data_IF_991323154707
#
_entry.id   IF_991323154707
#
_cell.length_a   1.000
_cell.length_b   1.000
_cell.length_c   1.000
_cell.angle_alpha   90.00
_cell.angle_beta   90.00
_cell.angle_gamma   90.00
#
_symmetry.space_group_name_H-M   'P 1'
#
loop_
_entity.id
_entity.type
_entity.pdbx_description
1 polymer ?
#
# COMPACT_ATOMS: atom_id res chain seq x y z
N UNK A 1 10.05 2.04 -1.74
CA UNK A 1 8.77 1.86 -2.91
C UNK A 1 8.18 3.40 -2.85
N UNK A 2 7.30 3.57 -3.40
CA UNK A 2 6.37 5.05 -3.38
C UNK A 2 5.23 4.66 -3.94
N UNK A 3 4.16 5.05 -3.33
CA UNK A 3 2.49 4.53 -3.56
C UNK A 3 2.15 6.14 -4.14
N UNK A 4 1.03 5.76 -5.30
CA UNK A 4 0.52 6.88 -5.74
C UNK A 4 -0.64 6.87 -6.11
N UNK A 5 -1.59 7.78 -5.45
CA UNK A 5 -2.82 8.38 -5.04
C UNK A 5 -3.88 8.24 -7.01
N UNK A 6 -2.81 9.28 -7.70
CA UNK A 6 -3.79 10.08 -8.69
C UNK A 6 -2.69 9.58 -10.22
N UNK A 7 -3.60 8.58 -10.56
CA UNK A 7 -2.88 8.07 -11.44
C UNK A 7 -4.42 7.29 -12.60
N UNK A 8 -3.93 7.07 -13.74
CA UNK A 8 -5.08 6.58 -14.72
C UNK A 8 -4.64 4.92 -15.10
N UNK A 9 -5.39 3.96 -14.98
CA UNK A 9 -5.13 2.24 -15.52
C UNK A 9 -5.62 2.84 -16.93
N UNK A 10 -4.89 2.60 -17.80
CA UNK A 10 -4.93 1.87 -19.27
C UNK A 10 -4.77 0.62 -19.66
N UNK A 11 -5.92 0.25 -20.02
CA UNK A 11 -6.13 -1.23 -20.60
C UNK A 11 -5.06 -1.39 -21.73
N UNK A 12 -4.28 -2.91 -21.81
CA UNK A 12 -3.17 -2.87 -22.94
C UNK A 12 -4.49 -3.38 -23.97
N UNK A 13 -3.96 -3.03 -25.27
CA UNK A 13 -4.92 -3.07 -26.74
C UNK A 13 -5.26 -4.83 -27.20
N UNK A 14 -4.35 -5.84 -26.51
CA UNK A 14 -4.05 -6.99 -25.92
C UNK A 14 -4.67 -7.92 -25.61
N UNK A 15 -4.54 -7.65 -24.17
CA UNK A 15 -5.14 -7.90 -23.09
C UNK A 15 -6.06 -6.83 -22.31
N UNK A 16 -7.01 -7.14 -21.90
CA UNK A 16 -8.45 -6.17 -21.02
C UNK A 16 -7.97 -6.41 -19.73
N UNK A 17 -7.25 -7.51 -19.38
CA UNK A 17 -6.90 -7.75 -17.84
C UNK A 17 -5.33 -6.74 -17.61
N UNK A 18 -4.38 -6.74 -18.79
CA UNK A 18 -3.38 -5.88 -18.30
C UNK A 18 -3.62 -4.77 -18.59
N UNK A 19 -3.26 -3.61 -17.30
CA UNK A 19 -3.44 -2.17 -16.92
C UNK A 19 -2.20 -1.84 -16.69
N UNK A 20 -1.68 -0.28 -17.42
CA UNK A 20 -0.50 0.15 -17.12
C UNK A 20 -1.44 1.25 -16.98
N UNK A 21 0.13 1.72 -15.64
CA UNK A 21 -0.35 2.75 -14.69
C UNK A 21 0.13 3.81 -15.00
N UNK A 22 -0.53 5.06 -15.03
CA UNK A 22 -0.41 6.27 -15.99
C UNK A 22 -0.31 7.24 -14.90
N UNK A 23 0.65 7.58 -14.13
CA UNK A 23 0.82 8.47 -13.00
C UNK A 23 0.23 10.16 -13.06
N UNK A 24 -0.55 10.89 -12.43
CA UNK A 24 -0.81 12.19 -12.36
C UNK A 24 -0.45 13.41 -11.13
N UNK A 25 0.59 12.43 -10.98
CA UNK A 25 1.56 13.37 -9.45
C UNK A 25 2.78 12.42 -9.88
N UNK A 26 3.34 14.11 -9.45
CA UNK A 26 4.66 13.71 -8.84
C UNK A 26 5.47 13.58 -7.96
N UNK A 27 5.87 11.81 -8.16
CA UNK A 27 6.79 10.81 -7.24
C UNK A 27 8.24 11.77 -6.20
N UNK A 28 8.37 11.61 -5.28
CA UNK A 28 9.49 12.27 -4.12
C UNK A 28 10.09 10.95 -3.77
N UNK A 29 11.71 10.89 -3.77
CA UNK A 29 12.65 10.06 -3.07
C UNK A 29 12.03 9.74 -1.79
N UNK A 30 11.41 8.65 -1.20
CA UNK A 30 10.93 8.43 -0.09
C UNK A 30 12.60 8.61 1.13
N UNK A 31 13.58 8.26 0.29
CA UNK A 31 14.94 8.29 1.18
C UNK A 31 15.67 9.38 1.04
N UNK A 32 15.56 10.14 0.50
CA UNK A 32 16.72 11.26 0.34
C UNK A 32 15.85 12.57 -0.22
N UNK A 33 14.37 12.32 -0.50
CA UNK A 33 13.35 13.31 -0.40
C UNK A 33 13.68 14.02 -1.83
N UNK A 34 14.23 13.81 -2.88
CA UNK A 34 14.99 14.38 -4.06
C UNK A 34 13.72 13.97 -5.26
N UNK A 35 13.18 14.74 -6.21
CA UNK A 35 12.58 15.01 -6.71
C UNK A 35 12.38 14.90 -8.22
N UNK A 36 13.81 14.12 -8.07
CA UNK A 36 14.00 14.19 -9.87
C UNK A 36 14.41 12.52 -9.55
N UNK A 37 13.49 11.68 -10.47
CA UNK A 37 13.56 10.50 -10.23
C UNK A 37 13.70 9.95 -12.07
N UNK A 38 13.83 9.12 -12.46
CA UNK A 38 14.40 8.61 -14.16
C UNK A 38 13.90 7.71 -14.34
N UNK A 39 12.00 7.63 -14.54
CA UNK A 39 11.98 6.23 -15.01
C UNK A 39 13.01 4.96 -16.15
N UNK A 40 13.43 3.84 -15.99
CA UNK A 40 14.51 2.83 -15.98
C UNK A 40 13.72 1.51 -16.42
N UNK A 41 12.77 1.15 -16.53
CA UNK A 41 12.38 0.16 -16.56
C UNK A 41 10.48 0.42 -16.00
N UNK A 42 9.98 -0.63 -16.67
CA UNK A 42 8.28 -1.05 -15.96
C UNK A 42 8.71 -2.67 -15.20
N UNK A 43 7.85 -2.96 -14.65
CA UNK A 43 7.62 -4.38 -14.08
C UNK A 43 6.05 -4.67 -13.78
N UNK A 44 5.65 -5.69 -14.14
CA UNK A 44 4.37 -6.37 -14.44
C UNK A 44 3.95 -6.83 -12.47
N UNK A 45 2.91 -6.77 -12.21
CA UNK A 45 2.40 -7.06 -11.18
C UNK A 45 1.00 -7.65 -10.84
N UNK A 46 1.15 -8.74 -10.61
CA UNK A 46 0.03 -9.63 -10.68
C UNK A 46 -1.27 -9.16 -9.48
N UNK A 47 -2.01 -8.94 -9.81
CA UNK A 47 -3.22 -8.86 -8.70
C UNK A 47 -4.81 -9.25 -8.82
N UNK A 48 -5.31 -9.47 -7.74
CA UNK A 48 -6.42 -10.31 -7.52
C UNK A 48 -7.40 -8.96 -7.33
N UNK A 49 -8.83 -8.89 -7.85
CA UNK A 49 -9.61 -8.46 -7.55
C UNK A 49 -10.80 -8.99 -6.51
N UNK A 50 -11.56 -8.57 -6.20
CA UNK A 50 -12.92 -8.71 -5.56
C UNK A 50 -13.83 -9.83 -6.22
N UNK A 51 -13.84 -9.90 -7.69
CA UNK A 51 -14.41 -10.76 -8.21
C UNK A 51 -13.41 -12.32 -8.71
N UNK A 52 -12.16 -12.07 -8.06
CA UNK A 52 -11.14 -13.05 -8.24
C UNK A 52 -10.32 -13.41 -9.78
N UNK A 53 -10.66 -12.08 -10.61
CA UNK A 53 -10.05 -12.04 -11.41
C UNK A 53 -8.51 -11.56 -11.38
N UNK A 54 -7.82 -11.83 -12.65
CA UNK A 54 -6.32 -11.52 -12.41
C UNK A 54 -6.26 -10.57 -13.30
N UNK A 55 -5.46 -9.71 -12.27
CA UNK A 55 -4.90 -8.49 -13.20
C UNK A 55 -3.94 -8.75 -13.07
N UNK A 56 -3.16 -8.03 -14.44
CA UNK A 56 -1.39 -7.72 -14.67
C UNK A 56 -1.40 -6.31 -14.45
N UNK A 57 -1.00 -5.92 -13.48
CA UNK A 57 -0.93 -3.95 -13.21
C UNK A 57 0.45 -3.92 -13.91
N UNK A 58 1.03 -3.10 -14.90
CA UNK A 58 1.84 -2.51 -15.07
C UNK A 58 2.72 -1.27 -14.24
N UNK A 59 3.60 -1.03 -13.44
CA UNK A 59 4.51 -0.42 -12.75
C UNK A 59 5.49 0.25 -12.88
N UNK A 60 5.63 1.41 -12.83
CA UNK A 60 7.21 2.30 -13.42
C UNK A 60 8.16 1.72 -12.18
N UNK A 61 9.45 1.63 -12.38
CA UNK A 61 10.30 1.23 -11.79
C UNK A 61 11.53 2.83 -12.08
N UNK A 62 11.19 3.25 -10.63
CA UNK A 62 12.01 5.26 -11.20
C UNK A 62 13.64 4.78 -10.04
N UNK A 63 14.51 5.36 -10.71
CA UNK A 63 15.49 5.57 -10.19
C UNK A 63 15.91 6.80 -9.93
N UNK A 64 16.32 7.21 -8.85
CA UNK A 64 16.40 8.58 -8.15
C UNK A 64 17.86 8.68 -8.48
N UNK A 65 18.46 10.09 -9.09
CA UNK A 65 19.40 10.90 -9.19
C UNK A 65 20.21 10.67 -8.80
N UNK A 66 19.87 11.28 -7.02
CA UNK A 66 20.71 11.43 -5.51
C UNK A 66 21.50 10.31 -5.29
N UNK A 67 20.30 9.68 -4.16
CA UNK A 67 21.09 8.44 -3.93
C UNK A 67 20.57 6.81 -4.78
N UNK A 68 20.51 6.96 -5.93
CA UNK A 68 20.49 6.38 -7.16
C UNK A 68 19.40 4.83 -6.79
N UNK A 69 19.08 4.79 -5.84
CA UNK A 69 18.17 3.52 -5.38
C UNK A 69 17.00 3.38 -6.08
N UNK A 70 16.45 2.33 -6.46
CA UNK A 70 15.09 2.01 -7.19
C UNK A 70 14.08 2.07 -6.72
N UNK A 71 13.04 2.44 -7.01
CA UNK A 71 11.80 2.66 -6.52
C UNK A 71 10.79 2.10 -7.38
N UNK A 72 10.03 1.22 -6.79
CA UNK A 72 9.00 0.47 -7.46
C UNK A 72 7.61 1.33 -7.36
N UNK A 73 7.23 2.28 -8.66
CA UNK A 73 5.84 3.21 -7.96
C UNK A 73 4.85 2.33 -8.02
N UNK A 74 4.21 1.98 -6.87
CA UNK A 74 2.79 1.46 -6.89
C UNK A 74 1.75 2.41 -7.03
N UNK A 75 0.46 1.99 -7.68
CA UNK A 75 -0.82 2.43 -7.42
C UNK A 75 -1.21 2.32 -6.26
N UNK A 76 -1.98 2.94 -5.33
CA UNK A 76 -2.43 2.83 -3.76
C UNK A 76 -3.75 1.33 -4.04
N UNK A 77 -4.25 1.23 -5.27
CA UNK A 77 -4.64 -0.08 -4.84
C UNK A 77 -4.13 -1.37 -4.81
N UNK A 78 -2.87 -0.72 -4.62
CA UNK A 78 -1.92 -2.34 -4.26
C UNK A 78 -1.26 -1.89 -3.25
N UNK A 79 -1.51 -3.27 -2.19
CA UNK A 79 -0.51 -3.24 -1.12
C UNK A 79 0.77 -3.72 -0.80
N UNK A 80 1.82 -3.34 -1.18
CA UNK A 80 3.22 -4.28 -0.87
C UNK A 80 3.15 -5.48 -0.73
N UNK A 81 4.19 -6.26 -1.50
CA UNK A 81 3.76 -7.65 -1.63
C UNK A 81 2.62 -8.73 -1.31
N UNK A 82 1.07 -7.94 -1.39
CA UNK A 82 0.01 -8.78 -1.56
C UNK A 82 -0.72 -8.63 -2.47
N UNK A 83 -1.12 -9.95 -2.83
CA UNK A 83 -1.51 -10.58 -4.07
C UNK A 83 -3.04 -9.79 -4.25
N UNK A 84 -4.09 -9.35 -3.40
CA UNK A 84 -4.95 -8.61 -3.54
C UNK A 84 -5.19 -7.05 -3.31
N UNK A 85 -6.31 -6.33 -4.63
CA UNK A 85 -6.46 -5.30 -4.23
C UNK A 85 -6.38 -4.87 -2.80
N UNK A 86 -6.05 -3.44 -2.47
CA UNK A 86 -6.04 -3.06 -0.73
C UNK A 86 -7.50 -3.35 -0.78
N UNK A 87 -8.70 -2.59 -1.80
CA UNK A 87 -10.18 -2.75 -1.01
C UNK A 87 -10.26 -4.22 -0.66
N UNK A 88 -10.01 -5.33 -1.28
CA UNK A 88 -10.39 -6.68 -0.81
C UNK A 88 -9.63 -7.17 0.71
N UNK A 89 -7.96 -6.40 0.95
CA UNK A 89 -7.66 -6.58 1.98
C UNK A 89 -8.31 -6.06 3.12
N UNK A 90 -9.46 -4.62 3.14
CA UNK A 90 -9.53 -3.99 3.91
C UNK A 90 -11.01 -4.17 4.17
N UNK A 91 -11.73 -4.83 3.01
CA UNK A 91 -12.92 -5.57 3.64
C UNK A 91 -12.87 -6.70 4.54
N UNK A 92 -11.70 -7.84 4.27
CA UNK A 92 -11.21 -8.74 5.00
C UNK A 92 -11.20 -8.16 6.37
N UNK A 93 -10.24 -7.10 6.44
CA UNK A 93 -9.91 -6.67 8.01
C UNK A 93 -11.32 -5.79 9.08
N UNK A 94 -12.33 -5.64 7.75
CA UNK A 94 -13.66 -4.87 8.59
C UNK A 94 -14.52 -5.92 8.59
N UNK A 95 -14.18 -7.24 8.48
CA UNK A 95 -15.38 -8.33 8.88
C UNK A 95 -15.75 -8.26 7.46
N UNK A 96 -15.64 -7.99 6.02
CA UNK A 96 -17.08 -7.85 5.26
C UNK A 96 -15.84 -8.97 4.45
N UNK A 97 -15.63 -9.78 4.79
CA UNK A 97 -14.86 -11.04 4.29
C UNK A 97 -15.15 -12.03 3.38
N UNK A 98 -16.83 -12.14 3.59
CA UNK A 98 -17.85 -13.30 3.10
C UNK A 98 -18.07 -13.11 1.01
N UNK A 99 -17.98 -11.99 0.94
CA UNK A 99 -17.89 -11.16 -0.17
C UNK A 99 -16.90 -11.50 -1.38
N UNK A 100 -15.45 -11.75 -1.00
CA UNK A 100 -14.53 -11.80 -1.56
C UNK A 100 -14.35 -13.34 -1.91
N UNK A 101 -13.98 -13.91 -3.21
CA UNK A 101 -14.28 -15.06 -3.75
C UNK A 101 -12.99 -15.30 -3.40
N UNK A 102 -12.20 -15.84 -1.89
CA UNK A 102 -10.75 -16.15 -1.84
C UNK A 102 -11.38 -17.16 -0.73
N UNK A 103 -10.26 -18.06 -1.01
CA UNK A 103 -10.08 -19.36 0.30
C UNK A 103 -10.17 -19.08 1.74
N UNK A 104 -11.00 -19.46 2.86
CA UNK A 104 -10.49 -18.86 4.04
C UNK A 104 -8.74 -18.87 4.21
N UNK A 105 -8.15 -19.48 4.03
CA UNK A 105 -6.06 -19.57 4.01
C UNK A 105 -5.87 -17.90 3.77
N UNK A 106 -6.69 -17.82 3.02
CA UNK A 106 -6.44 -15.88 2.28
C UNK A 106 -7.12 -15.07 3.50
N UNK A 107 -8.26 -15.44 3.80
CA UNK A 107 -8.62 -14.68 4.46
C UNK A 107 -7.83 -14.54 6.14
N UNK A 108 -7.67 -15.28 6.91
CA UNK A 108 -6.94 -15.94 7.38
C UNK A 108 -5.05 -15.18 7.46
N UNK A 109 -4.83 -15.35 6.23
CA UNK A 109 -3.60 -14.76 6.27
C UNK A 109 -3.78 -12.90 6.34
N UNK A 110 -4.71 -12.56 5.61
CA UNK A 110 -4.80 -11.30 5.38
C UNK A 110 -5.07 -10.45 7.13
N UNK A 111 -6.22 -11.45 7.99
CA UNK A 111 -6.23 -10.81 9.25
C UNK A 111 -5.17 -10.82 9.96
N UNK A 112 -4.25 -12.09 9.76
CA UNK A 112 -3.08 -11.99 10.68
C UNK A 112 -1.78 -11.24 10.32
N UNK A 113 -1.94 -11.17 8.80
CA UNK A 113 -0.44 -9.80 8.59
C UNK A 113 -0.94 -9.05 9.23
N UNK A 114 -2.44 -8.43 9.25
CA UNK A 114 -2.81 -6.72 9.90
C UNK A 114 -2.53 -6.92 11.04
N UNK A 115 -2.91 -7.92 11.75
CA UNK A 115 -2.73 -7.56 12.81
C UNK A 115 -0.88 -7.61 13.84
N UNK A 116 -0.20 -7.95 12.71
CA UNK A 116 0.81 -7.83 12.65
C UNK A 116 1.23 -6.20 12.54
N UNK A 117 0.76 -6.23 11.79
CA UNK A 117 1.49 -4.71 10.88
C UNK A 117 0.36 -3.57 11.44
N UNK A 118 -0.22 -3.96 11.95
CA UNK A 118 -1.41 -2.47 12.56
C UNK A 118 -0.97 -1.84 13.36
N UNK A 119 0.23 -2.55 14.51
CA UNK A 119 0.55 -1.34 16.16
C UNK A 119 1.84 -1.20 14.84
N UNK A 120 1.95 -1.11 13.96
CA UNK A 120 3.69 -0.38 12.89
C UNK A 120 3.21 0.50 12.39
N UNK A 121 1.95 0.19 11.70
CA UNK A 121 0.83 1.68 10.74
C UNK A 121 0.72 2.30 12.08
N UNK A 122 -0.22 2.02 13.06
CA UNK A 122 -0.02 2.97 13.81
C UNK A 122 1.10 4.32 14.49
N UNK A 123 2.19 3.34 14.73
CA UNK A 123 3.04 3.63 15.74
C UNK A 123 3.94 4.98 14.53
N UNK A 124 3.35 4.39 13.13
CA UNK A 124 4.33 5.16 11.89
C UNK A 124 3.41 6.51 11.88
N UNK A 125 2.29 6.32 11.82
CA UNK A 125 1.28 7.59 11.82
C UNK A 125 1.37 8.49 12.93
N UNK A 126 1.52 8.02 14.21
CA UNK A 126 1.53 8.78 15.28
C UNK A 126 3.07 9.81 14.82
N UNK A 127 4.15 9.21 14.94
CA UNK A 127 5.22 9.97 14.76
C UNK A 127 5.38 10.79 13.01
N UNK A 128 4.39 10.64 12.40
CA UNK A 128 4.70 11.61 11.14
C UNK A 128 3.50 12.60 11.89
N UNK A 129 2.04 12.61 12.58
CA UNK A 129 1.51 13.41 13.21
C UNK A 129 2.07 14.47 13.87
N UNK A 130 3.04 13.98 15.11
CA UNK A 130 3.69 14.54 15.73
C UNK A 130 4.69 15.46 15.14
N UNK A 131 5.51 15.23 14.17
CA UNK A 131 5.83 16.46 13.10
C UNK A 131 5.40 17.20 12.97
N UNK A 132 3.70 16.72 12.25
CA UNK A 132 3.59 18.28 12.23
C UNK A 132 2.88 19.20 12.84
N UNK A 133 2.99 19.09 14.34
CA UNK A 133 2.17 19.19 15.78
C UNK A 133 0.87 18.73 15.20
N UNK A 134 0.24 17.99 14.53
CA UNK A 134 -1.11 17.36 14.56
C UNK A 134 -1.59 16.23 15.96
N UNK A 135 -1.63 16.66 17.50
CA UNK A 135 -2.02 16.24 18.23
C UNK A 135 -3.44 15.25 17.73
N UNK A 136 -3.13 13.64 18.12
CA UNK A 136 -4.57 12.62 17.39
C UNK A 136 -4.41 12.15 18.94
N UNK A 137 -5.43 12.69 20.04
CA UNK A 137 -5.38 11.78 21.31
C UNK A 137 -6.20 10.40 20.56
N UNK A 138 -4.92 9.18 21.17
CA UNK A 138 -5.58 8.02 20.57
C UNK A 138 -6.00 6.97 21.97
N UNK A 139 -6.54 7.36 22.67
CA UNK A 139 -6.94 6.62 24.31
C UNK A 139 -8.38 5.46 24.09
N UNK A 140 -7.57 4.30 24.66
CA UNK A 140 -8.34 3.58 24.72
C UNK A 140 -9.70 2.63 23.63
N UNK A 141 -8.83 3.03 22.37
CA UNK A 141 -9.44 2.99 20.88
C UNK A 141 -8.75 1.43 20.34
N UNK A 142 -9.44 0.47 19.53
CA UNK A 142 -8.88 -0.28 18.67
C UNK A 142 -7.74 -0.13 17.64
N UNK A 143 -6.34 -0.72 17.68
CA UNK A 143 -5.90 -0.15 16.34
C UNK A 143 -6.43 -0.02 15.34
N UNK A 144 -7.29 -0.76 14.65
CA UNK A 144 -8.05 -0.26 13.67
C UNK A 144 -8.56 0.88 13.63
N UNK A 145 -9.05 1.12 14.99
CA UNK A 145 -9.82 2.93 15.38
C UNK A 145 -8.98 4.03 14.80
N UNK A 146 -8.23 3.31 15.69
CA UNK A 146 -6.76 4.99 16.08
C UNK A 146 -5.85 4.92 14.60
N UNK A 147 -5.74 3.96 13.69
CA UNK A 147 -5.52 4.08 12.63
C UNK A 147 -6.27 5.04 11.71
N UNK A 148 -7.14 4.77 11.69
CA UNK A 148 -8.54 5.25 10.71
C UNK A 148 -8.59 7.20 11.33
N UNK A 149 -8.56 6.93 12.22
CA UNK A 149 -8.31 8.56 13.08
C UNK A 149 -7.59 9.42 12.14
N UNK A 150 -6.21 8.56 12.14
CA UNK A 150 -5.07 9.02 11.55
C UNK A 150 -5.65 9.71 9.86
N UNK A 151 -5.86 8.42 8.85
CA UNK A 151 -5.87 8.86 7.73
C UNK A 151 -8.01 8.70 7.32
N UNK A 152 -8.96 8.67 7.89
CA UNK A 152 -10.21 9.09 7.75
C UNK A 152 -11.04 7.46 7.47
N UNK A 153 -11.96 7.67 8.24
CA UNK A 153 -12.99 6.23 7.85
C UNK A 153 -13.38 5.94 6.85
N UNK A 154 -13.69 6.27 5.66
CA UNK A 154 -13.92 6.48 4.68
C UNK A 154 -13.07 5.07 3.77
N UNK A 155 -14.16 4.64 3.08
CA UNK A 155 -13.06 3.31 2.17
C UNK A 155 -12.23 3.85 1.67
N UNK A 156 -11.43 2.60 1.35
CA UNK A 156 -9.73 3.14 0.99
C UNK A 156 -8.32 3.62 2.51
N UNK A 157 -9.21 3.56 3.46
CA UNK A 157 -8.37 4.23 4.51
C UNK A 157 -7.28 3.24 4.65
N UNK A 158 -7.01 2.04 4.18
CA UNK A 158 -6.30 1.33 4.08
C UNK A 158 -4.96 1.59 2.94
N UNK A 159 -5.89 1.77 2.06
CA UNK A 159 -5.08 2.39 1.06
C UNK A 159 -4.14 3.77 1.47
N UNK A 160 -4.84 4.30 1.98
CA UNK A 160 -4.46 5.92 2.47
C UNK A 160 -3.33 5.67 3.58
N UNK A 161 -3.51 5.36 4.75
CA UNK A 161 -2.50 4.81 5.09
C UNK A 161 -1.27 3.58 4.93
N UNK A 162 -1.39 3.05 4.04
CA UNK A 162 -0.19 2.15 3.89
C UNK A 162 0.66 2.98 2.74
N UNK A 163 -0.54 4.10 2.17
CA UNK A 163 0.80 4.50 0.97
C UNK A 163 1.72 6.17 2.20
N UNK A 164 1.02 6.53 3.52
CA UNK A 164 1.73 7.44 4.30
C UNK A 164 3.26 6.63 4.87
N UNK A 165 2.62 5.56 5.10
CA UNK A 165 3.99 4.71 5.82
C UNK A 165 4.78 4.35 4.81
N UNK A 166 4.35 3.91 3.51
CA UNK A 166 5.65 3.68 2.68
C UNK A 166 6.77 4.95 2.24
N UNK A 167 5.52 5.72 1.66
CA UNK A 167 6.70 7.37 1.49
C UNK A 167 7.11 7.92 2.24
N UNK A 168 7.10 7.74 3.33
CA UNK A 168 8.22 7.96 4.55
C UNK A 168 9.43 7.16 4.70
N UNK A 169 9.06 5.79 4.22
CA UNK A 169 10.11 5.11 4.13
C UNK A 169 10.02 4.44 5.94
N UNK A 170 8.84 4.41 6.36
CA UNK A 170 8.73 3.21 6.91
C UNK A 170 7.88 2.42 6.93
N UNK A 171 7.94 1.62 6.14
CA UNK A 171 7.41 0.45 5.76
C UNK A 171 8.78 -0.60 5.48
N UNK A 172 8.23 -1.42 6.86
CA UNK A 172 8.77 -2.56 7.13
C UNK A 172 8.65 -3.88 6.19
N UNK A 173 9.64 -4.35 5.08
CA UNK A 173 9.67 -5.90 4.14
C UNK A 173 9.67 -6.87 5.22
N UNK A 174 10.65 -6.82 6.11
CA UNK A 174 11.35 -8.51 6.56
C UNK A 174 10.78 -8.26 8.18
N UNK A 175 9.30 -8.45 8.75
CA UNK A 175 9.33 -8.98 9.86
C UNK A 175 8.93 -10.82 9.87
N UNK A 176 8.66 -11.19 8.91
CA UNK A 176 9.11 -12.55 8.78
C UNK A 176 10.25 -13.45 9.05
N UNK A 177 11.34 -12.70 8.40
CA UNK A 177 12.55 -13.14 8.44
C UNK A 177 13.69 -13.39 9.16
N UNK A 178 13.18 -12.49 10.72
CA UNK A 178 13.64 -12.58 11.75
C UNK A 178 12.79 -13.34 12.92
N UNK A 179 11.62 -14.28 12.56
CA UNK A 179 10.84 -14.91 13.33
C UNK A 179 10.59 -16.65 13.29
N UNK A 180 12.39 -17.01 13.19
CA UNK A 180 12.38 -18.53 13.11
C UNK A 180 13.95 -18.57 13.91
N UNK A 181 13.61 -18.39 15.52
CA UNK A 181 14.40 -19.04 16.41
C UNK A 181 13.55 -19.47 17.28
#
# INVERSE_FOLDING_TARGET
>A
MIIIAKYKLIPDETDQNKLRVKSEEKSICPICLNEVLKVISSRNRRALNSKGENLIIVIRRLRCSACKKIHHELPDILVPYKRYLSSCIEAVVEGQGDGIPCENSSIYRFKRWFKVMAAHIKGSLASIAARKNSIIETGGETTLKAITLYVGERPGWLARAVRIVVNTNNWVHTRFAFMTC
#
